data_IF_427726265671
#
_entry.id   IF_427726265671
#
_cell.length_a   1.000
_cell.length_b   1.000
_cell.length_c   1.000
_cell.angle_alpha   90.00
_cell.angle_beta   90.00
_cell.angle_gamma   90.00
#
_symmetry.space_group_name_H-M   'P 1'
#
loop_
_entity.id
_entity.type
_entity.pdbx_description
1 polymer ?
#
# COMPACT_ATOMS: atom_id res chain seq x y z
N UNK A 1 -11.73 5.01 -8.22
CA UNK A 1 -10.26 5.34 -8.51
C UNK A 1 -9.06 4.46 -8.38
N UNK A 2 -9.72 2.90 -7.69
CA UNK A 2 -8.37 2.16 -8.38
C UNK A 2 -8.63 1.32 -9.54
N UNK A 3 -10.08 1.32 -10.06
CA UNK A 3 -9.98 0.42 -11.25
C UNK A 3 -8.84 0.61 -12.26
N UNK A 4 -8.78 -0.32 -12.84
CA UNK A 4 -7.75 -0.47 -13.86
C UNK A 4 -6.42 -0.30 -13.28
N UNK A 5 -6.26 -0.64 -11.90
CA UNK A 5 -4.83 -0.50 -10.87
C UNK A 5 -3.88 -1.48 -10.57
N UNK A 6 -4.22 -2.31 -10.99
CA UNK A 6 -4.24 -4.18 -10.69
C UNK A 6 -3.69 -4.26 -9.40
N UNK A 7 -4.22 -4.37 -8.13
CA UNK A 7 -4.11 -3.84 -6.70
C UNK A 7 -3.44 -4.83 -6.55
N UNK A 8 -2.43 -4.95 -5.51
CA UNK A 8 -2.18 -5.94 -4.29
C UNK A 8 -3.09 -6.38 -4.03
N UNK A 9 -2.99 -6.93 -2.84
CA UNK A 9 -3.80 -7.87 -2.05
C UNK A 9 -3.79 -7.13 -1.07
N UNK A 10 -4.90 -6.52 -0.47
CA UNK A 10 -5.05 -5.54 1.03
C UNK A 10 -4.55 -6.41 2.05
N UNK A 11 -3.84 -5.28 2.86
CA UNK A 11 -3.19 -5.29 3.70
C UNK A 11 -3.97 -4.64 5.01
N UNK A 12 -4.16 -5.29 5.82
CA UNK A 12 -5.26 -4.58 6.67
C UNK A 12 -4.31 -4.08 7.76
N UNK A 13 -4.03 -2.99 8.28
CA UNK A 13 -3.13 -2.27 9.24
C UNK A 13 -4.29 -1.42 10.28
N UNK A 14 -4.29 -1.32 11.86
CA UNK A 14 -5.48 -1.29 12.39
C UNK A 14 -6.73 -1.16 11.75
N UNK A 15 -7.09 0.44 12.15
CA UNK A 15 -8.11 1.07 11.22
C UNK A 15 -8.01 1.23 9.75
N UNK A 16 -7.35 0.67 9.40
CA UNK A 16 -7.30 1.03 7.60
C UNK A 16 -6.52 0.21 7.12
N UNK A 17 -6.54 0.06 5.48
CA UNK A 17 -6.47 -1.01 4.47
C UNK A 17 -5.41 -0.03 3.88
N UNK A 18 -4.09 -1.05 3.59
CA UNK A 18 -3.19 -0.43 2.35
C UNK A 18 -3.42 -1.62 1.36
N UNK A 19 -3.13 -1.01 0.07
CA UNK A 19 -2.86 -1.43 -0.97
C UNK A 19 -1.72 -1.31 -2.18
N UNK A 20 -1.32 -1.28 -2.91
CA UNK A 20 -0.24 -1.54 -4.02
C UNK A 20 -0.92 -1.26 -4.87
N UNK A 21 -0.11 -0.22 -6.01
CA UNK A 21 -0.88 -0.63 -7.53
C UNK A 21 0.68 -0.84 -8.88
N UNK A 22 0.19 -1.00 -9.66
CA UNK A 22 0.94 -1.66 -11.13
C UNK A 22 2.22 -0.39 -11.16
N UNK A 23 1.71 0.86 -10.91
CA UNK A 23 2.52 2.46 -11.00
C UNK A 23 3.51 2.29 -9.91
N UNK A 24 2.96 2.02 -9.08
CA UNK A 24 4.09 1.74 -7.91
C UNK A 24 3.53 2.88 -6.55
N UNK A 25 1.99 2.92 -6.41
CA UNK A 25 1.83 3.52 -4.98
C UNK A 25 1.26 2.91 -3.99
N UNK A 26 1.09 3.02 -3.58
CA UNK A 26 0.67 2.55 -1.92
C UNK A 26 -0.51 3.42 -1.58
N UNK A 27 -1.65 3.06 -1.84
CA UNK A 27 -2.86 3.78 -1.20
C UNK A 27 -3.27 3.30 0.04
N UNK A 28 -3.83 4.02 0.94
CA UNK A 28 -3.98 3.84 2.30
C UNK A 28 -5.26 4.22 2.09
N UNK A 29 -6.92 3.34 2.94
CA UNK A 29 -7.89 3.85 2.99
C UNK A 29 -8.34 3.74 4.48
N UNK A 30 -9.49 4.27 4.89
CA UNK A 30 -10.13 3.68 5.97
C UNK A 30 -11.01 2.75 5.81
N UNK A 31 -11.07 1.66 7.06
CA UNK A 31 -11.97 0.86 7.17
C UNK A 31 -13.25 0.81 7.24
N UNK A 32 -13.46 1.78 7.82
CA UNK A 32 -14.71 2.29 8.38
C UNK A 32 -15.36 2.77 7.03
N UNK A 33 -15.21 3.84 5.55
CA UNK A 33 -15.98 3.80 4.75
C UNK A 33 -15.31 4.20 3.39
N UNK A 34 -14.31 3.23 3.63
CA UNK A 34 -12.98 3.34 2.13
C UNK A 34 -13.02 4.54 1.83
N UNK A 35 -12.98 5.77 2.78
CA UNK A 35 -12.02 6.66 2.17
C UNK A 35 -10.50 6.45 2.35
N UNK A 36 -10.02 7.39 0.98
CA UNK A 36 -8.59 7.72 0.85
C UNK A 36 -8.39 8.45 2.26
N UNK A 37 -7.27 7.99 3.08
CA UNK A 37 -6.37 8.53 3.96
C UNK A 37 -4.76 9.09 3.82
N UNK A 38 -4.11 8.24 2.83
CA UNK A 38 -2.89 8.95 2.17
C UNK A 38 -2.68 7.68 1.25
N UNK A 39 -1.69 8.70 0.36
CA UNK A 39 -1.22 8.05 -1.41
C UNK A 39 0.10 8.00 -1.40
N UNK A 40 0.98 7.46 -1.36
CA UNK A 40 2.86 7.98 -2.15
C UNK A 40 3.05 6.84 -2.86
N UNK A 41 4.19 7.43 -3.44
CA UNK A 41 4.86 6.89 -4.65
C UNK A 41 5.63 6.24 -3.44
N UNK A 42 6.31 4.88 -3.91
CA UNK A 42 7.13 4.37 -3.57
C UNK A 42 8.45 3.43 -4.58
N UNK A 43 7.77 3.27 -5.57
CA UNK A 43 8.56 2.86 -6.61
C UNK A 43 7.89 3.12 -7.71
N UNK A 44 8.99 3.79 -8.91
CA UNK A 44 8.25 4.05 -10.75
C UNK A 44 7.86 2.67 -11.08
N UNK A 45 8.95 1.58 -10.77
CA UNK A 45 8.35 0.02 -11.53
C UNK A 45 7.07 -0.85 -11.12
N UNK A 46 6.22 0.06 -10.24
CA UNK A 46 4.77 -0.69 -9.45
C UNK A 46 5.45 -1.28 -8.44
N UNK A 47 4.48 -2.19 -7.74
CA UNK A 47 4.58 -2.97 -6.73
C UNK A 47 3.20 -3.90 -7.00
N UNK A 48 4.13 -5.29 -7.03
CA UNK A 48 3.74 -6.33 -7.19
C UNK A 48 3.17 -7.67 -6.06
N UNK A 49 4.14 -7.32 -5.28
CA UNK A 49 4.48 -7.90 -3.70
C UNK A 49 2.90 -7.44 -3.00
N UNK A 50 2.42 -8.62 -2.51
CA UNK A 50 1.32 -8.43 -1.55
C UNK A 50 2.67 -7.68 0.35
N UNK A 51 1.46 -5.88 -0.09
CA UNK A 51 2.56 -5.91 1.37
C UNK A 51 1.90 -6.24 2.75
N UNK A 52 3.42 -6.22 3.65
CA UNK A 52 3.27 -7.05 4.74
C UNK A 52 3.26 -6.25 6.51
N UNK A 53 2.75 -6.46 6.73
CA UNK A 53 2.04 -5.52 8.19
C UNK A 53 2.71 -6.11 9.54
N UNK A 54 3.46 -5.04 10.19
CA UNK A 54 3.53 -5.76 11.83
C UNK A 54 3.56 -4.70 12.87
N UNK A 55 2.19 -4.61 13.39
CA UNK A 55 1.84 -3.75 14.57
C UNK A 55 1.26 -2.09 13.55
N UNK A 56 2.10 -0.99 13.93
CA UNK A 56 1.58 0.12 12.95
C UNK A 56 2.98 0.33 11.47
N UNK A 57 3.31 -0.58 11.45
CA UNK A 57 4.24 -0.40 10.21
C UNK A 57 3.57 -1.41 9.41
N UNK A 58 4.32 -0.88 7.71
CA UNK A 58 4.08 -1.59 6.68
C UNK A 58 5.09 -1.39 5.91
N UNK A 59 5.62 -2.60 5.02
CA UNK A 59 6.57 -3.32 4.75
C UNK A 59 6.32 -3.33 3.07
N UNK A 60 6.99 -2.50 2.15
CA UNK A 60 6.41 -2.71 0.80
C UNK A 60 7.57 -3.15 -0.11
N UNK A 61 7.63 -3.80 -0.88
CA UNK A 61 8.99 -4.26 -1.68
C UNK A 61 8.56 -4.16 -2.82
N UNK A 62 8.82 -3.30 -3.60
CA UNK A 62 9.01 -2.19 -4.77
C UNK A 62 9.77 -3.56 -6.13
N UNK A 63 9.06 -3.16 -7.58
CA UNK A 63 9.48 -3.92 -8.47
C UNK A 63 11.12 -3.81 -8.94
N UNK A 64 11.44 -2.82 -8.30
CA UNK A 64 13.22 -2.43 -8.35
C UNK A 64 14.01 -2.67 -7.53
N UNK A 65 13.45 -3.08 -6.53
CA UNK A 65 14.01 -4.47 -5.29
C UNK A 65 14.23 -3.41 -4.26
N UNK A 66 13.74 -2.14 -4.05
CA UNK A 66 13.82 -1.37 -3.31
C UNK A 66 12.77 -1.72 -1.99
N UNK A 67 13.02 -2.27 -0.97
CA UNK A 67 12.46 -2.41 0.07
C UNK A 67 12.14 -1.11 0.94
N UNK A 68 10.81 -1.02 1.51
CA UNK A 68 10.37 0.61 2.32
C UNK A 68 9.32 0.56 3.11
N UNK A 69 9.75 1.00 4.30
CA UNK A 69 9.02 0.58 5.28
C UNK A 69 8.15 2.15 6.11
N UNK A 70 6.66 2.31 6.18
CA UNK A 70 6.41 3.31 6.81
C UNK A 70 5.67 2.85 8.01
N UNK A 71 5.06 3.93 9.00
CA UNK A 71 4.49 3.85 10.31
C UNK A 71 3.46 4.50 10.08
N UNK A 72 2.15 4.08 10.20
CA UNK A 72 0.74 4.70 10.24
C UNK A 72 0.71 5.47 12.07
N UNK A 73 0.54 6.61 11.72
CA UNK A 73 0.38 7.29 12.76
C UNK A 73 -1.21 7.83 13.33
#
# INVERSE_FOLDING_TARGET
ALLHRDITVPAAISSFIAVGDFEGYVHVLAQSDGRFVARRKVDAKGIYTPIITEGARLFVMGNSGKLSAFELQ
#
